data_IF_459918586274
#
_entry.id   IF_459918586274
#
_cell.length_a   1.000
_cell.length_b   1.000
_cell.length_c   1.000
_cell.angle_alpha   90.00
_cell.angle_beta   90.00
_cell.angle_gamma   90.00
#
_symmetry.space_group_name_H-M   'P 1'
#
loop_
_entity.id
_entity.type
_entity.pdbx_description
1 polymer ?
#
# COMPACT_ATOMS: atom_id res chain seq x y z
N UNK A 1 17.46 10.32 -10.50
CA UNK A 1 17.86 11.41 -9.20
C UNK A 1 19.08 10.83 -8.64
N UNK A 2 18.62 9.83 -7.66
CA UNK A 2 19.76 9.45 -6.77
C UNK A 2 21.65 9.00 -7.29
N UNK A 3 21.08 9.52 -9.15
CA UNK A 3 22.47 9.12 -8.80
C UNK A 3 22.83 8.04 -9.53
N UNK A 4 22.41 6.74 -9.94
CA UNK A 4 21.95 5.15 -9.51
C UNK A 4 21.68 4.83 -10.38
N UNK A 5 22.75 3.89 -11.75
CA UNK A 5 21.68 2.97 -12.75
C UNK A 5 20.81 2.61 -12.37
N UNK A 6 20.40 2.36 -13.18
CA UNK A 6 18.54 1.41 -12.67
C UNK A 6 18.45 0.47 -14.23
N UNK A 7 18.24 -0.70 -13.67
CA UNK A 7 17.54 -1.85 -14.27
C UNK A 7 16.22 -2.12 -13.91
N UNK A 8 15.09 -2.50 -14.93
CA UNK A 8 14.19 -2.33 -14.24
C UNK A 8 13.41 -3.49 -15.35
N UNK A 9 13.35 -4.85 -14.41
CA UNK A 9 12.64 -5.99 -14.93
C UNK A 9 10.95 -6.14 -14.98
N UNK A 10 10.74 -5.91 -16.73
CA UNK A 10 9.49 -5.65 -16.89
C UNK A 10 8.49 -6.69 -16.69
N UNK A 11 7.11 -6.82 -15.96
CA UNK A 11 6.09 -7.04 -15.79
C UNK A 11 5.48 -8.23 -17.07
N UNK A 12 5.60 -10.06 -16.72
CA UNK A 12 5.28 -10.48 -18.00
C UNK A 12 4.22 -10.32 -18.58
N UNK A 13 2.92 -9.79 -17.68
CA UNK A 13 1.17 -9.78 -18.08
C UNK A 13 1.34 -8.11 -18.51
N UNK A 14 2.41 -7.19 -18.96
CA UNK A 14 2.74 -5.80 -19.03
C UNK A 14 3.69 -5.69 -20.42
N UNK A 15 4.07 -6.22 -20.52
CA UNK A 15 5.53 -6.31 -21.13
C UNK A 15 5.21 -4.90 -22.23
N UNK A 16 4.23 -4.84 -23.35
CA UNK A 16 4.37 -4.06 -24.33
C UNK A 16 4.30 -2.44 -23.84
N UNK A 17 3.88 -2.35 -23.01
CA UNK A 17 3.60 -0.51 -22.23
C UNK A 17 5.17 0.00 -21.28
N UNK A 18 5.42 -1.18 -20.66
CA UNK A 18 6.72 -1.54 -20.26
C UNK A 18 7.85 -1.15 -21.26
N UNK A 19 7.73 -1.60 -22.46
CA UNK A 19 8.74 -1.15 -23.55
C UNK A 19 8.74 -0.16 -24.31
N UNK A 20 7.78 0.74 -24.57
CA UNK A 20 7.08 1.48 -24.58
C UNK A 20 7.81 2.86 -23.65
N UNK A 21 7.30 2.68 -22.04
CA UNK A 21 8.03 3.78 -21.76
C UNK A 21 9.66 3.64 -21.40
N UNK A 22 10.07 2.34 -21.46
CA UNK A 22 11.76 1.92 -21.40
C UNK A 22 12.17 2.63 -22.69
N UNK A 23 11.59 2.70 -24.24
CA UNK A 23 12.07 3.49 -25.15
C UNK A 23 12.04 5.09 -24.98
N UNK A 24 11.18 5.33 -24.20
CA UNK A 24 10.91 6.86 -23.75
C UNK A 24 11.72 7.25 -22.95
N UNK A 25 12.36 6.50 -22.16
CA UNK A 25 13.36 7.12 -20.61
C UNK A 25 14.73 6.56 -21.96
N UNK A 26 14.92 5.70 -22.71
CA UNK A 26 16.35 5.31 -23.23
C UNK A 26 16.88 6.72 -24.29
N UNK A 27 15.27 7.29 -24.91
CA UNK A 27 15.10 8.63 -25.88
C UNK A 27 15.60 9.69 -25.07
N UNK A 28 14.82 9.57 -23.59
CA UNK A 28 15.44 11.15 -22.99
C UNK A 28 16.58 11.22 -22.58
N UNK A 29 17.22 9.85 -22.53
CA UNK A 29 18.35 9.46 -21.49
C UNK A 29 19.79 10.19 -22.79
N UNK A 30 19.69 9.70 -24.20
CA UNK A 30 20.52 10.12 -25.13
C UNK A 30 20.36 11.66 -25.82
N UNK A 31 18.83 11.86 -25.53
CA UNK A 31 18.76 13.85 -25.98
C UNK A 31 19.58 14.48 -24.97
N UNK A 32 19.83 13.83 -23.42
CA UNK A 32 20.59 14.73 -22.69
C UNK A 32 22.11 14.24 -22.17
N UNK A 33 22.22 13.43 -23.04
CA UNK A 33 24.21 12.95 -23.36
C UNK A 33 24.38 12.21 -22.41
N UNK A 34 23.26 10.84 -21.25
CA UNK A 34 23.56 10.76 -20.21
C UNK A 34 23.98 9.18 -20.37
N UNK A 35 25.21 8.94 -19.68
CA UNK A 35 26.27 7.58 -19.79
C UNK A 35 25.24 6.13 -20.66
N UNK A 36 25.90 6.05 -21.25
CA UNK A 36 25.59 4.48 -21.42
C UNK A 36 25.26 3.60 -20.72
N UNK A 37 24.55 2.76 -20.29
CA UNK A 37 24.01 1.77 -19.46
C UNK A 37 23.47 2.46 -18.42
N UNK A 38 22.97 3.89 -17.80
CA UNK A 38 22.32 4.39 -16.59
C UNK A 38 21.25 4.01 -16.35
N UNK A 39 20.56 3.26 -17.45
CA UNK A 39 19.07 2.61 -17.59
C UNK A 39 19.27 1.22 -18.19
N UNK A 40 18.68 0.29 -17.73
CA UNK A 40 18.24 -1.27 -18.85
C UNK A 40 17.25 -1.65 -18.24
N UNK A 41 16.48 -2.17 -19.48
CA UNK A 41 15.13 -2.65 -19.36
C UNK A 41 15.49 -4.47 -19.47
N UNK A 42 14.80 -5.24 -18.73
CA UNK A 42 15.04 -6.64 -19.06
C UNK A 42 13.81 -7.44 -19.12
N UNK A 43 13.24 -8.74 -19.64
CA UNK A 43 12.22 -9.20 -19.99
C UNK A 43 12.34 -10.53 -19.10
N UNK A 44 11.73 -11.10 -18.80
CA UNK A 44 11.73 -12.71 -18.35
C UNK A 44 10.43 -13.06 -17.61
N UNK A 45 9.47 -13.72 -17.97
CA UNK A 45 8.24 -14.92 -17.36
C UNK A 45 8.56 -15.43 -15.68
N UNK A 46 9.89 -15.84 -15.59
CA UNK A 46 10.11 -16.26 -14.23
C UNK A 46 10.41 -15.33 -13.13
N UNK A 47 10.51 -16.12 -11.87
CA UNK A 47 11.31 -15.61 -11.08
C UNK A 47 12.77 -15.31 -11.24
N UNK A 48 13.69 -16.51 -12.59
CA UNK A 48 15.12 -16.56 -12.06
C UNK A 48 15.72 -15.02 -12.83
N UNK A 49 15.06 -14.53 -13.38
CA UNK A 49 15.90 -13.34 -13.73
C UNK A 49 15.84 -12.33 -12.49
N UNK A 50 14.89 -12.29 -11.45
CA UNK A 50 14.56 -11.35 -10.24
C UNK A 50 15.65 -12.00 -9.65
N UNK A 51 15.48 -13.06 -9.28
CA UNK A 51 16.42 -13.21 -8.18
C UNK A 51 18.29 -13.19 -8.80
N UNK A 52 18.39 -13.56 -10.35
CA UNK A 52 19.89 -13.24 -10.86
C UNK A 52 20.28 -11.57 -10.60
N UNK A 53 19.41 -11.13 -11.07
CA UNK A 53 19.10 -9.36 -10.84
C UNK A 53 19.58 -9.06 -9.49
N UNK A 54 18.73 -9.99 -8.11
CA UNK A 54 18.96 -9.53 -6.65
C UNK A 54 20.22 -10.32 -5.93
N UNK A 55 20.87 -11.37 -6.50
CA UNK A 55 22.09 -11.36 -6.34
C UNK A 55 23.23 -11.40 -6.88
N UNK A 56 22.48 -10.55 -8.44
CA UNK A 56 24.61 -10.05 -9.06
C UNK A 56 25.12 -9.03 -7.96
N UNK A 57 26.22 -9.18 -7.98
CA UNK A 57 27.23 -8.70 -6.62
C UNK A 57 27.37 -6.87 -7.19
N UNK A 58 27.25 -6.35 -7.75
CA UNK A 58 26.89 -5.13 -8.39
C UNK A 58 25.74 -4.33 -8.09
N UNK A 59 24.42 -5.25 -8.05
CA UNK A 59 23.23 -4.95 -6.92
C UNK A 59 23.10 -4.01 -5.97
N UNK A 60 23.09 -2.72 -5.62
CA UNK A 60 23.06 -2.35 -4.73
C UNK A 60 21.24 -2.16 -3.59
N UNK A 61 20.55 -2.39 -4.07
CA UNK A 61 19.79 -1.83 -3.65
C UNK A 61 17.94 -2.55 -4.42
N UNK A 62 17.54 -2.40 -3.83
CA UNK A 62 16.10 -3.47 -4.99
C UNK A 62 14.92 -2.56 -4.53
N UNK A 63 14.11 -2.15 -5.82
CA UNK A 63 12.90 -1.33 -5.22
C UNK A 63 11.72 -2.20 -5.53
N UNK A 64 10.63 -2.90 -5.07
CA UNK A 64 9.26 -3.56 -5.58
C UNK A 64 8.37 -3.02 -5.10
N UNK A 65 6.88 -3.01 -5.78
CA UNK A 65 5.49 -2.90 -5.36
C UNK A 65 4.84 -4.22 -5.70
N UNK A 66 4.36 -4.99 -5.33
CA UNK A 66 3.58 -6.28 -5.61
C UNK A 66 2.87 -7.43 -4.60
N UNK A 67 2.74 -8.25 -4.44
CA UNK A 67 2.10 -9.51 -3.66
C UNK A 67 3.53 -9.43 -2.56
N UNK A 68 2.74 -9.79 -0.96
CA UNK A 68 3.72 -10.54 0.13
C UNK A 68 4.98 -11.59 -0.38
N UNK A 69 4.10 -12.33 -1.08
CA UNK A 69 5.25 -13.52 -1.36
C UNK A 69 6.21 -13.26 -2.53
N UNK A 70 6.07 -12.05 -3.32
CA UNK A 70 6.75 -12.06 -4.09
C UNK A 70 7.98 -11.12 -3.41
N UNK A 71 7.30 -10.17 -2.71
CA UNK A 71 8.05 -8.89 -2.43
C UNK A 71 9.54 -9.45 -0.87
N UNK A 72 8.66 -10.63 -0.34
CA UNK A 72 9.06 -11.48 0.88
C UNK A 72 10.58 -12.13 0.17
N UNK A 73 10.56 -12.64 -0.94
CA UNK A 73 11.04 -13.68 -1.71
C UNK A 73 12.57 -12.85 -1.89
N UNK A 74 12.14 -11.49 -2.36
CA UNK A 74 13.08 -10.61 -3.23
C UNK A 74 14.38 -10.22 -1.63
N UNK A 75 13.32 -9.99 -0.46
CA UNK A 75 14.15 -9.31 0.57
C UNK A 75 14.74 -10.58 0.93
N UNK A 76 14.28 -11.77 1.26
CA UNK A 76 15.42 -13.04 1.65
C UNK A 76 16.23 -13.21 0.48
N UNK A 77 16.20 -13.22 -0.74
CA UNK A 77 17.43 -13.02 -1.75
C UNK A 77 18.29 -12.10 -0.90
N UNK A 78 18.12 -10.71 -0.71
CA UNK A 78 18.94 -9.49 -0.68
C UNK A 78 19.66 -9.84 0.68
N UNK A 79 19.07 -10.24 1.60
CA UNK A 79 19.72 -10.95 3.14
C UNK A 79 20.48 -11.91 3.12
N UNK A 80 20.25 -12.88 2.10
CA UNK A 80 21.14 -14.16 2.22
C UNK A 80 21.90 -13.73 1.26
N UNK A 81 22.75 -12.81 0.69
CA UNK A 81 23.92 -12.36 -0.03
C UNK A 81 25.20 -12.54 0.43
N UNK A 82 26.08 -12.97 0.03
CA UNK A 82 27.44 -12.42 1.31
C UNK A 82 27.29 -10.65 1.41
N UNK A 83 27.35 -10.01 0.90
CA UNK A 83 26.93 -8.63 1.22
C UNK A 83 25.93 -8.18 0.86
N UNK A 84 24.86 -8.54 2.12
CA UNK A 84 23.44 -7.78 2.22
C UNK A 84 23.14 -6.30 1.49
N UNK A 85 21.90 -6.57 1.32
CA UNK A 85 21.36 -5.46 0.31
C UNK A 85 19.95 -4.89 0.77
N UNK A 86 20.28 -3.51 0.67
CA UNK A 86 18.68 -3.15 1.16
C UNK A 86 17.44 -3.67 0.19
N UNK A 87 15.92 -4.16 0.82
CA UNK A 87 14.99 -4.27 -0.33
C UNK A 87 13.81 -3.58 0.10
N UNK A 88 13.31 -2.20 -0.54
CA UNK A 88 12.07 -1.84 -0.43
C UNK A 88 11.35 -2.23 -1.11
N UNK A 89 10.54 -3.11 -0.73
CA UNK A 89 9.17 -4.02 -1.21
C UNK A 89 8.08 -3.29 -0.17
N UNK A 90 7.08 -2.77 -1.35
CA UNK A 90 5.71 -2.37 -0.99
C UNK A 90 4.76 -3.68 -0.90
N UNK A 91 4.00 -4.69 0.13
CA UNK A 91 3.44 -5.83 -0.87
C UNK A 91 1.86 -5.00 -0.17
N UNK A 92 1.15 -6.31 0.37
CA UNK A 92 -0.21 -6.50 0.47
C UNK A 92 -0.65 -5.63 1.69
N UNK A 93 -1.71 -5.43 2.07
CA UNK A 93 -2.33 -4.12 2.59
C UNK A 93 -4.27 -4.60 2.42
N UNK A 94 -4.75 -4.62 3.81
CA UNK A 94 -6.03 -4.65 4.08
C UNK A 94 -6.33 -3.22 4.29
N UNK A 95 -6.03 -2.55 4.35
CA UNK A 95 -6.66 -0.69 4.31
C UNK A 95 -7.43 -1.00 5.79
N UNK A 96 -7.31 -1.16 7.04
CA UNK A 96 -8.71 -1.39 7.46
C UNK A 96 -9.03 -0.26 7.84
N UNK A 97 -10.58 0.16 8.25
CA UNK A 97 -11.47 1.36 8.05
C UNK A 97 -12.11 0.15 9.58
N UNK A 98 -12.10 2.14 10.73
CA UNK A 98 -12.94 2.01 11.92
C UNK A 98 -14.17 2.42 11.86
N UNK A 99 -15.15 2.42 11.97
CA UNK A 99 -16.34 3.03 12.18
C UNK A 99 -16.81 3.22 13.75
N UNK A 100 -16.59 4.75 13.99
CA UNK A 100 -17.06 4.97 15.33
C UNK A 100 -17.95 5.52 15.65
N UNK A 101 -18.66 4.85 16.97
CA UNK A 101 -20.06 5.37 17.19
C UNK A 101 -20.55 6.73 17.16
N UNK A 102 -20.29 7.66 17.31
CA UNK A 102 -20.81 9.20 17.43
C UNK A 102 -21.01 9.70 15.59
N UNK A 103 -19.92 9.31 15.12
CA UNK A 103 -19.87 9.50 13.28
C UNK A 103 -20.88 8.82 12.44
N UNK A 104 -20.95 6.95 13.12
CA UNK A 104 -22.19 6.68 12.50
C UNK A 104 -23.60 6.85 12.77
N UNK A 105 -23.60 7.36 14.23
CA UNK A 105 -25.04 7.90 14.49
C UNK A 105 -25.50 8.88 13.12
N UNK A 106 -24.97 10.12 12.70
CA UNK A 106 -25.14 10.70 11.76
C UNK A 106 -24.82 10.68 10.71
N UNK A 107 -24.13 9.84 9.77
CA UNK A 107 -23.28 9.43 8.67
C UNK A 107 -23.22 8.42 8.11
N UNK A 108 -23.94 7.64 8.51
CA UNK A 108 -23.79 5.94 8.15
C UNK A 108 -24.18 5.51 6.92
N UNK A 109 -25.25 6.28 6.61
CA UNK A 109 -25.34 6.04 5.05
C UNK A 109 -24.70 6.56 4.22
N UNK A 110 -24.00 7.89 4.66
CA UNK A 110 -23.12 8.45 3.68
C UNK A 110 -21.89 7.86 3.25
N UNK A 111 -21.48 7.63 4.46
CA UNK A 111 -19.85 6.64 3.97
C UNK A 111 -20.08 5.44 3.67
N UNK A 112 -21.45 4.70 3.74
CA UNK A 112 -21.39 3.35 2.93
C UNK A 112 -21.55 4.03 1.86
N UNK A 113 -22.15 4.73 0.97
CA UNK A 113 -22.01 5.11 -0.25
C UNK A 113 -20.66 5.61 -0.80
N UNK A 114 -19.64 6.46 0.22
CA UNK A 114 -18.58 6.80 -0.13
C UNK A 114 -17.40 5.38 -0.40
N UNK A 115 -17.75 4.70 0.75
CA UNK A 115 -17.20 3.53 0.88
C UNK A 115 -17.27 2.62 -0.60
N UNK A 116 -18.69 2.60 -0.90
CA UNK A 116 -18.84 1.61 -1.92
C UNK A 116 -18.07 2.00 -3.45
N UNK A 117 -18.54 3.43 -3.73
CA UNK A 117 -17.47 3.70 -4.19
C UNK A 117 -15.71 3.25 -4.28
N UNK A 118 -14.97 3.89 -3.13
CA UNK A 118 -13.69 3.44 -3.04
C UNK A 118 -13.23 1.46 -3.36
N UNK A 119 -14.03 0.54 -2.75
CA UNK A 119 -14.31 -0.54 -2.79
C UNK A 119 -14.05 -1.05 -4.51
N UNK A 120 -15.09 -0.04 -5.04
CA UNK A 120 -15.14 -0.96 -7.07
C UNK A 120 -14.22 0.05 -7.63
N UNK A 121 -14.01 1.32 -7.10
CA UNK A 121 -12.79 2.31 -7.67
C UNK A 121 -11.58 1.05 -8.30
N UNK A 122 -11.74 1.25 -9.62
CA UNK A 122 -10.62 0.65 -10.60
C UNK A 122 -10.73 -0.92 -10.29
N UNK A 123 -12.01 -1.28 -9.97
CA UNK A 123 -12.42 -2.97 -9.76
C UNK A 123 -11.23 -3.11 -8.68
N UNK A 124 -11.22 -2.32 -7.67
CA UNK A 124 -10.87 -2.59 -6.64
C UNK A 124 -9.15 -3.06 -6.05
N UNK A 125 -8.33 -2.62 -7.57
CA UNK A 125 -7.49 -3.17 -7.36
C UNK A 125 -6.41 -1.72 -7.28
N UNK A 126 -6.67 -1.34 -6.37
CA UNK A 126 -5.68 -0.35 -5.08
C UNK A 126 -4.69 -1.19 -4.15
N UNK A 127 -3.38 -0.68 -3.81
CA UNK A 127 -2.82 -0.90 -2.79
C UNK A 127 -3.78 -0.57 -1.07
N UNK A 128 -4.27 0.48 -1.44
CA UNK A 128 -4.55 0.97 -0.16
C UNK A 128 -6.36 0.90 -0.16
N UNK A 129 -7.42 -0.41 -1.21
CA UNK A 129 -8.39 -0.26 -1.14
C UNK A 129 -9.02 -1.03 0.34
N UNK A 130 -10.10 -0.44 0.22
CA UNK A 130 -10.44 -0.61 1.95
C UNK A 130 -11.08 -2.65 1.78
N UNK A 131 -10.25 -2.84 2.24
CA UNK A 131 -10.40 -5.04 2.45
C UNK A 131 -10.95 -5.21 3.80
N UNK A 132 -11.30 -4.15 4.57
CA UNK A 132 -11.89 -4.60 5.97
C UNK A 132 -12.23 -3.47 6.91
N UNK A 133 -13.82 -3.40 7.48
CA UNK A 133 -14.27 -2.71 7.50
C UNK A 133 -14.52 -3.37 9.41
N UNK A 134 -14.43 -1.94 10.02
CA UNK A 134 -14.52 -2.55 11.77
C UNK A 134 -15.60 -1.90 12.56
N UNK A 135 -16.97 -2.27 13.22
CA UNK A 135 -17.91 -1.15 13.56
C UNK A 135 -18.31 -2.31 14.78
N UNK A 136 -19.25 -1.45 15.55
CA UNK A 136 -20.02 -1.99 16.54
C UNK A 136 -21.21 -2.71 15.84
N UNK A 137 -22.02 -3.68 16.69
CA UNK A 137 -22.84 -4.42 15.95
C UNK A 137 -24.27 -3.73 16.57
N UNK A 138 -24.53 -2.58 15.87
CA UNK A 138 -25.61 -1.48 16.61
C UNK A 138 -26.57 -1.60 15.58
N UNK A 139 -27.69 -0.72 15.56
CA UNK A 139 -28.33 -0.18 14.36
C UNK A 139 -28.41 1.06 13.45
N UNK A 140 -26.91 1.69 13.87
CA UNK A 140 -26.37 2.21 12.98
C UNK A 140 -25.48 1.48 11.82
N UNK A 141 -24.71 0.65 12.55
CA UNK A 141 -23.81 -0.36 11.60
C UNK A 141 -24.75 -1.25 10.80
N UNK A 142 -26.16 -1.16 10.88
CA UNK A 142 -26.66 -2.19 10.56
C UNK A 142 -27.41 -1.25 8.78
N UNK A 143 -27.31 0.18 9.53
CA UNK A 143 -28.30 1.27 8.49
C UNK A 143 -26.87 1.39 7.50
N UNK A 144 -25.54 0.78 8.27
CA UNK A 144 -24.27 1.14 7.08
C UNK A 144 -24.33 -0.12 6.06
N UNK A 145 -24.36 -1.10 6.51
CA UNK A 145 -24.55 -2.38 5.95
C UNK A 145 -25.86 -2.58 5.04
N UNK A 146 -26.97 -2.35 4.99
CA UNK A 146 -28.18 -1.77 4.26
C UNK A 146 -27.68 -0.88 3.06
N UNK A 147 -27.07 -0.05 3.29
CA UNK A 147 -27.01 1.13 2.18
C UNK A 147 -25.91 0.63 1.21
N UNK A 148 -24.68 0.11 2.22
CA UNK A 148 -23.37 -0.38 1.02
C UNK A 148 -24.09 -1.75 0.61
N UNK A 149 -24.85 -2.64 0.97
CA UNK A 149 -24.94 -3.44 0.36
C UNK A 149 -25.81 -3.69 -1.42
N UNK A 150 -26.87 -2.25 -1.07
CA UNK A 150 -27.53 -1.77 -2.28
C UNK A 150 -26.85 -1.39 -3.11
N UNK A 151 -25.66 -0.32 -2.76
CA UNK A 151 -24.71 -0.07 -3.59
C UNK A 151 -24.00 -0.98 -4.10
N UNK A 152 -23.35 -2.32 -3.64
CA UNK A 152 -22.89 -3.12 -3.48
C UNK A 152 -23.92 -3.93 -5.32
N UNK A 153 -24.85 -4.25 -4.93
CA UNK A 153 -25.86 -4.84 -5.92
C UNK A 153 -25.87 -4.31 -7.05
N UNK A 154 -25.85 -2.49 -7.28
CA UNK A 154 -26.13 -1.68 -8.40
C UNK A 154 -24.82 -1.58 -8.64
N UNK A 155 -24.20 -2.17 -8.22
CA UNK A 155 -22.34 -1.68 -9.01
C UNK A 155 -21.92 -2.86 -9.99
N UNK A 156 -21.10 -2.23 -11.39
CA UNK A 156 -21.17 -3.06 -12.40
C UNK A 156 -19.56 -3.71 -12.12
N UNK A 157 -19.45 -5.14 -12.40
CA UNK A 157 -18.48 -5.75 -12.78
C UNK A 157 -17.34 -4.89 -13.91
N UNK A 158 -15.85 -5.10 -13.46
CA UNK A 158 -15.28 -4.65 -14.76
C UNK A 158 -14.21 -5.39 -14.89
N UNK A 159 -13.24 -5.16 -15.75
CA UNK A 159 -12.12 -5.75 -16.32
C UNK A 159 -10.77 -5.67 -15.40
N UNK A 160 -10.44 -6.77 -14.82
CA UNK A 160 -9.24 -6.91 -14.23
C UNK A 160 -7.96 -6.49 -14.89
N UNK A 161 -6.83 -6.21 -14.43
CA UNK A 161 -5.81 -5.78 -15.13
C UNK A 161 -5.35 -6.70 -16.13
N UNK A 162 -5.30 -7.99 -15.59
CA UNK A 162 -5.15 -9.33 -16.66
C UNK A 162 -5.42 -10.51 -15.71
N UNK A 163 -5.76 -11.62 -16.73
CA UNK A 163 -6.31 -13.02 -16.25
C UNK A 163 -5.53 -13.79 -14.85
N UNK A 164 -4.28 -13.58 -14.40
CA UNK A 164 -3.22 -14.08 -13.04
C UNK A 164 -4.00 -13.10 -12.32
N UNK A 165 -4.45 -11.79 -11.82
CA UNK A 165 -4.67 -11.25 -11.07
C UNK A 165 -6.63 -11.13 -10.67
N UNK A 166 -7.39 -11.69 -11.52
CA UNK A 166 -7.97 -12.55 -12.13
C UNK A 166 -8.93 -13.76 -11.22
N UNK A 167 -8.10 -14.14 -11.39
CA UNK A 167 -7.81 -15.88 -10.92
C UNK A 167 -7.63 -15.75 -9.30
N UNK A 168 -6.56 -14.88 -9.49
CA UNK A 168 -6.59 -14.75 -7.38
C UNK A 168 -7.19 -14.22 -7.00
N UNK A 169 -7.97 -13.28 -7.73
CA UNK A 169 -9.57 -12.74 -7.46
C UNK A 169 -10.34 -13.27 -6.90
N UNK A 170 -10.83 -14.40 -7.60
CA UNK A 170 -11.71 -15.06 -7.40
C UNK A 170 -11.47 -16.64 -6.53
N UNK A 171 -9.80 -17.06 -6.99
CA UNK A 171 -9.66 -18.19 -5.70
C UNK A 171 -10.03 -17.51 -4.30
N UNK A 172 -9.35 -16.60 -3.85
CA UNK A 172 -9.07 -15.71 -2.47
C UNK A 172 -10.21 -15.17 -2.59
N UNK A 173 -11.01 -14.68 -2.75
CA UNK A 173 -12.71 -14.05 -2.44
C UNK A 173 -13.20 -15.73 -1.93
N UNK A 174 -13.03 -16.63 -3.04
CA UNK A 174 -13.93 -18.18 -2.85
C UNK A 174 -13.41 -18.36 -1.38
N UNK A 175 -12.17 -18.42 -0.82
CA UNK A 175 -11.85 -19.04 0.13
C UNK A 175 -12.20 -18.13 1.35
N UNK A 176 -11.90 -17.08 1.61
CA UNK A 176 -12.65 -16.14 2.17
C UNK A 176 -13.68 -16.30 2.58
N UNK A 177 -14.97 -16.60 1.52
CA UNK A 177 -16.48 -16.69 1.67
C UNK A 177 -16.96 -18.30 2.46
N UNK A 178 -15.72 -19.14 2.04
CA UNK A 178 -16.69 -20.36 2.46
C UNK A 178 -15.93 -20.59 3.87
N UNK A 179 -15.60 -19.42 4.20
CA UNK A 179 -15.03 -19.57 5.76
C UNK A 179 -16.49 -20.24 6.84
N UNK A 180 -16.03 -20.58 8.03
CA UNK A 180 -17.04 -20.84 9.09
C UNK A 180 -17.77 -19.20 9.72
N UNK A 181 -18.57 -18.87 9.65
CA UNK A 181 -19.11 -17.30 10.34
C UNK A 181 -18.75 -16.39 9.15
N UNK A 182 -18.86 -16.60 8.18
CA UNK A 182 -18.75 -15.51 7.02
C UNK A 182 -19.98 -15.52 6.60
N UNK A 183 -20.74 -14.53 6.42
CA UNK A 183 -22.14 -13.97 5.59
C UNK A 183 -21.38 -13.26 4.37
N UNK A 184 -22.23 -13.95 3.05
CA UNK A 184 -22.26 -12.72 2.02
C UNK A 184 -23.34 -12.22 2.06
N UNK A 185 -22.92 -11.13 2.48
CA UNK A 185 -24.00 -9.68 2.46
C UNK A 185 -24.26 -9.38 0.94
N UNK A 186 -23.43 -9.11 0.62
CA UNK A 186 -24.02 -8.67 -1.11
C UNK A 186 -23.10 -9.01 -2.28
N UNK A 187 -23.71 -8.98 -3.58
CA UNK A 187 -22.69 -9.07 -5.08
C UNK A 187 -23.42 -8.50 -5.72
N UNK A 188 -22.37 -7.72 -6.45
CA UNK A 188 -23.24 -7.24 -7.59
C UNK A 188 -24.02 -8.35 -8.68
N UNK A 189 -25.09 -7.60 -8.97
CA UNK A 189 -26.41 -8.63 -9.85
C UNK A 189 -26.31 -8.40 -11.21
N UNK A 190 -25.35 -7.30 -11.69
CA UNK A 190 -25.13 -7.96 -13.22
C UNK A 190 -23.91 -8.84 -13.35
N UNK A 191 -23.99 -10.10 -14.40
CA UNK A 191 -23.96 -10.83 -14.77
C UNK A 191 -22.11 -10.19 -14.47
N UNK A 192 -21.05 -10.98 -14.41
CA UNK A 192 -19.84 -10.67 -14.81
C UNK A 192 -19.47 -11.49 -15.79
N UNK A 193 -18.38 -10.72 -17.17
CA UNK A 193 -18.28 -12.06 -18.29
C UNK A 193 -16.27 -12.39 -17.43
N UNK A 194 -15.93 -13.06 -19.06
CA UNK A 194 -14.49 -13.59 -18.72
C UNK A 194 -13.50 -12.44 -18.21
N UNK A 195 -12.95 -12.64 -17.06
CA UNK A 195 -11.91 -11.57 -16.23
C UNK A 195 -12.52 -10.39 -15.95
N UNK A 196 -14.30 -10.24 -15.68
CA UNK A 196 -14.59 -8.82 -14.96
C UNK A 196 -14.37 -9.10 -13.10
N UNK A 197 -13.80 -8.72 -12.38
CA UNK A 197 -14.12 -8.73 -11.11
C UNK A 197 -15.62 -8.30 -10.56
N UNK A 198 -16.20 -9.16 -9.59
CA UNK A 198 -17.73 -9.02 -9.30
C UNK A 198 -17.54 -8.54 -7.44
N UNK A 199 -17.87 -7.33 -7.50
CA UNK A 199 -17.94 -6.78 -6.51
C UNK A 199 -18.65 -7.36 -5.27
N UNK A 200 -18.42 -7.75 -4.11
CA UNK A 200 -18.77 -8.73 -3.12
C UNK A 200 -18.32 -7.99 -1.97
N UNK A 201 -19.50 -7.87 -1.05
CA UNK A 201 -19.27 -7.61 0.81
C UNK A 201 -19.38 -9.21 1.51
N UNK A 202 -19.13 -9.26 2.27
CA UNK A 202 -19.19 -10.35 3.53
C UNK A 202 -19.30 -9.39 4.92
N UNK A 203 -19.48 -10.50 5.76
CA UNK A 203 -19.41 -10.15 7.47
C UNK A 203 -19.32 -11.21 8.16
N UNK A 204 -18.50 -10.80 9.12
CA UNK A 204 -18.05 -11.88 10.09
C UNK A 204 -18.08 -11.33 11.80
N UNK A 205 -17.60 -12.13 12.86
CA UNK A 205 -17.74 -11.62 13.89
C UNK A 205 -16.48 -11.63 13.99
N UNK A 206 -16.00 -10.07 15.16
CA UNK A 206 -15.10 -10.17 15.83
C UNK A 206 -14.09 -11.08 15.90
N UNK A 207 -14.48 -12.17 17.25
CA UNK A 207 -14.37 -13.02 17.59
C UNK A 207 -13.83 -14.36 16.21
N UNK A 208 -14.59 -14.10 15.71
CA UNK A 208 -14.40 -15.18 14.15
C UNK A 208 -13.35 -14.88 13.39
N UNK A 209 -13.05 -13.15 13.29
CA UNK A 209 -11.97 -12.60 12.35
C UNK A 209 -10.89 -12.82 13.14
N UNK A 210 -10.63 -12.70 14.25
CA UNK A 210 -9.43 -13.03 15.54
C UNK A 210 -8.47 -14.34 15.60
N UNK A 211 -9.62 -15.53 15.28
CA UNK A 211 -9.49 -16.39 15.43
C UNK A 211 -9.06 -17.32 14.28
N UNK A 212 -9.54 -16.54 13.14
CA UNK A 212 -8.94 -16.91 11.88
C UNK A 212 -8.32 -16.21 10.90
N UNK A 213 -6.73 -16.27 10.67
CA UNK A 213 -6.00 -15.52 10.07
C UNK A 213 -6.25 -15.70 8.32
N UNK A 214 -6.87 -16.34 8.07
CA UNK A 214 -7.14 -16.29 6.70
C UNK A 214 -8.55 -14.94 6.03
N UNK A 215 -9.06 -14.57 7.53
CA UNK A 215 -10.49 -13.63 7.23
C UNK A 215 -9.40 -12.51 7.22
N UNK A 216 -7.84 -11.76 7.62
CA UNK A 216 -7.39 -11.07 7.59
C UNK A 216 -6.03 -11.00 6.51
N UNK A 217 -6.32 -11.75 5.45
CA UNK A 217 -5.72 -11.71 4.06
C UNK A 217 -6.18 -11.04 2.85
N UNK A 218 -4.94 -10.37 2.48
CA UNK A 218 -5.64 -9.35 1.03
C UNK A 218 -6.01 -10.13 0.09
N UNK A 219 -7.63 -10.07 -0.13
CA UNK A 219 -8.23 -10.07 -1.39
C UNK A 219 -8.09 -8.81 -2.22
N UNK A 220 -7.15 -8.97 -3.26
CA UNK A 220 -6.90 -8.04 -4.37
C UNK A 220 -8.06 -7.57 -5.36
N UNK A 221 -9.14 -6.99 -5.37
CA UNK A 221 -10.23 -6.61 -6.12
C UNK A 221 -11.22 -6.10 -5.17
N UNK A 222 -12.73 -6.04 -5.88
CA UNK A 222 -13.75 -5.54 -5.41
C UNK A 222 -14.50 -6.15 -4.31
N UNK A 223 -13.59 -6.25 -3.13
CA UNK A 223 -14.30 -7.18 -2.07
C UNK A 223 -13.95 -6.61 -0.94
N UNK A 224 -14.58 -6.49 0.25
CA UNK A 224 -14.62 -6.33 1.55
C UNK A 224 -15.36 -6.56 2.69
N UNK A 225 -14.40 -6.86 3.70
CA UNK A 225 -15.12 -8.00 4.67
C UNK A 225 -15.69 -6.96 6.00
N UNK A 226 -17.01 -7.05 6.84
CA UNK A 226 -17.00 -6.62 7.99
C UNK A 226 -16.95 -7.67 8.92
N UNK A 227 -16.30 -6.36 9.79
CA UNK A 227 -16.02 -7.17 11.53
C UNK A 227 -16.73 -6.54 11.93
N UNK A 228 -17.96 -7.39 12.79
CA UNK A 228 -19.13 -7.14 13.32
C UNK A 228 -18.10 -7.17 15.15
N UNK A 229 -18.28 -6.08 16.07
CA UNK A 229 -17.72 -6.07 17.27
C UNK A 229 -18.86 -5.94 18.22
N UNK A 230 -18.73 -6.75 19.60
CA UNK A 230 -19.79 -5.99 20.29
C UNK A 230 -19.56 -4.93 21.29
N UNK A 231 -18.16 -4.20 21.88
CA UNK A 231 -17.89 -3.22 21.77
C UNK A 231 -16.48 -2.23 21.46
N UNK A 232 -15.88 -1.36 21.93
CA UNK A 232 -14.72 -0.75 21.59
C UNK A 232 -13.64 -1.82 21.61
N UNK A 233 -13.86 -2.75 23.35
CA UNK A 233 -12.93 -3.72 23.52
C UNK A 233 -12.40 -4.49 22.38
N UNK A 234 -13.94 -4.49 21.88
CA UNK A 234 -13.07 -6.08 20.79
C UNK A 234 -12.92 -5.08 19.41
N UNK A 235 -12.82 -3.74 18.88
CA UNK A 235 -12.51 -2.98 17.80
C UNK A 235 -11.00 -2.60 18.36
N UNK A 236 -10.45 -2.60 20.17
CA UNK A 236 -9.27 -2.64 20.12
C UNK A 236 -8.42 -4.08 19.71
N UNK A 237 -8.95 -4.96 20.31
CA UNK A 237 -8.62 -6.44 20.36
C UNK A 237 -8.11 -6.95 18.95
N UNK A 238 -9.02 -6.19 17.53
CA UNK A 238 -9.23 -6.48 16.54
C UNK A 238 -7.54 -5.53 15.94
N UNK A 239 -7.48 -4.54 16.07
CA UNK A 239 -6.86 -3.47 15.93
C UNK A 239 -5.11 -3.72 16.13
N UNK A 240 -5.19 -4.54 17.23
CA UNK A 240 -3.89 -5.09 18.51
C UNK A 240 -3.43 -5.84 17.26
N UNK A 241 -4.24 -6.95 16.68
CA UNK A 241 -4.07 -8.12 16.17
C UNK A 241 -3.67 -7.88 14.16
N UNK A 242 -3.75 -6.83 14.22
CA UNK A 242 -3.81 -6.79 13.01
C UNK A 242 -2.24 -6.77 12.72
N UNK A 243 -1.52 -7.04 11.25
CA UNK A 243 -0.17 -6.73 11.18
C UNK A 243 -0.53 -5.70 10.40
N UNK A 244 0.67 -4.71 10.19
CA UNK A 244 1.28 -3.59 9.46
C UNK A 244 0.34 -3.59 8.11
N UNK A 245 -0.18 -2.48 8.12
CA UNK A 245 -0.60 -1.88 6.76
C UNK A 245 -0.17 -0.80 6.35
N UNK A 246 -0.40 -0.49 5.11
CA UNK A 246 -0.31 0.59 4.28
C UNK A 246 -1.24 2.10 5.20
N UNK A 247 -2.17 1.38 5.11
CA UNK A 247 -3.10 2.51 5.30
C UNK A 247 -4.14 2.31 7.00
N UNK A 248 -5.00 3.18 7.40
CA UNK A 248 -5.87 2.85 8.33
C UNK A 248 -6.70 3.67 8.46
N UNK A 249 -7.94 3.83 8.68
CA UNK A 249 -9.01 4.49 8.52
C UNK A 249 -9.90 5.06 10.22
N UNK A 250 -10.14 5.87 10.85
CA UNK A 250 -11.33 6.24 11.34
C UNK A 250 -12.14 7.19 10.74
N UNK A 251 -13.60 7.01 10.52
CA UNK A 251 -14.80 7.52 10.54
C UNK A 251 -15.15 7.94 11.69
N UNK A 252 -15.04 9.28 12.56
CA UNK A 252 -15.28 9.91 13.79
C UNK A 252 -15.39 11.11 13.83
N UNK A 253 -16.37 11.39 14.98
CA UNK A 253 -16.32 12.67 15.36
C UNK A 253 -14.61 13.21 16.24
N UNK A 254 -14.50 14.46 16.73
CA UNK A 254 -13.46 14.26 17.71
C UNK A 254 -13.70 13.72 18.84
N UNK A 255 -14.92 14.01 19.41
CA UNK A 255 -15.08 13.61 20.57
C UNK A 255 -15.26 12.19 21.11
N UNK A 256 -15.20 10.79 19.47
CA UNK A 256 -15.32 9.85 19.33
C UNK A 256 -13.52 9.31 19.49
N UNK A 257 -12.87 9.93 19.14
CA UNK A 257 -10.62 9.90 19.39
C UNK A 257 -10.86 9.98 20.38
N UNK A 258 -11.48 11.17 21.25
CA UNK A 258 -10.94 11.88 22.70
C UNK A 258 -10.95 10.33 23.54
N UNK A 259 -12.50 10.10 23.66
CA UNK A 259 -12.95 9.12 24.38
C UNK A 259 -12.38 7.54 23.92
N UNK A 260 -11.51 7.50 23.09
CA UNK A 260 -11.16 6.43 22.96
C UNK A 260 -9.67 6.37 22.21
N UNK A 261 -8.82 6.45 23.22
CA UNK A 261 -7.42 6.96 22.69
C UNK A 261 -6.60 5.64 22.65
N UNK A 262 -6.99 4.44 23.29
CA UNK A 262 -6.34 3.11 23.44
C UNK A 262 -6.47 2.72 21.89
N UNK A 263 -7.60 2.54 21.07
CA UNK A 263 -8.33 2.17 19.88
C UNK A 263 -7.45 3.47 18.51
N UNK A 264 -7.29 4.52 19.10
CA UNK A 264 -6.22 5.44 18.47
C UNK A 264 -4.95 5.42 18.16
N UNK A 265 -4.40 4.65 19.36
CA UNK A 265 -3.06 4.11 19.38
C UNK A 265 -2.07 3.12 18.98
N UNK A 266 -3.71 1.95 19.26
CA UNK A 266 -3.44 1.10 18.59
C UNK A 266 -3.40 0.77 16.98
N UNK A 267 -4.49 1.54 16.45
CA UNK A 267 -4.83 1.77 14.82
C UNK A 267 -3.17 2.58 14.18
N UNK A 268 -3.21 3.51 14.77
CA UNK A 268 -1.76 4.29 14.69
C UNK A 268 0.05 3.47 14.50
N UNK A 269 -0.36 2.39 15.52
CA UNK A 269 0.61 1.65 15.66
C UNK A 269 0.76 0.57 13.76
N UNK A 270 0.03 0.20 13.86
CA UNK A 270 0.15 -0.64 12.63
C UNK A 270 -0.02 -0.24 11.12
N UNK A 271 -0.23 1.48 10.70
CA UNK A 271 0.02 1.92 9.51
C UNK A 271 0.90 3.01 9.69
N UNK A 272 0.98 2.95 8.03
CA UNK A 272 1.87 4.08 7.54
C UNK A 272 1.42 5.82 7.33
N UNK A 273 0.13 5.45 6.96
CA UNK A 273 -1.08 6.78 6.97
C UNK A 273 -2.31 6.39 7.72
N UNK A 274 -2.65 6.98 8.67
CA UNK A 274 -3.29 7.17 9.35
C UNK A 274 -4.34 8.38 8.70
N UNK A 275 -5.63 7.93 8.49
CA UNK A 275 -6.44 8.69 7.90
C UNK A 275 -8.13 9.11 8.19
N UNK A 276 -8.52 10.34 8.61
CA UNK A 276 -9.77 10.82 9.17
C UNK A 276 -11.03 11.26 8.36
N UNK A 277 -11.90 10.57 8.53
CA UNK A 277 -13.24 11.07 7.92
C UNK A 277 -12.96 10.75 6.10
N UNK A 278 -12.29 9.98 5.45
CA UNK A 278 -12.01 9.98 4.19
C UNK A 278 -11.64 8.56 3.72
N UNK A 279 -11.64 8.26 2.12
CA UNK A 279 -11.47 6.84 1.74
C UNK A 279 -9.74 6.83 1.92
N UNK A 280 -9.40 5.45 1.91
CA UNK A 280 -8.16 5.14 1.58
C UNK A 280 -7.60 5.05 -0.03
N UNK A 281 -8.24 5.24 -0.86
CA UNK A 281 -8.00 4.92 -2.04
C UNK A 281 -7.15 6.02 -2.82
N UNK A 282 -7.68 6.91 -2.06
CA UNK A 282 -7.11 8.52 -3.16
C UNK A 282 -5.84 8.68 -2.41
N UNK A 283 -4.52 9.00 -3.46
CA UNK A 283 -3.18 9.22 -3.37
C UNK A 283 -2.78 10.54 -3.71
N UNK A 284 -3.17 11.55 -2.98
CA UNK A 284 -2.18 12.95 -3.21
C UNK A 284 -0.59 12.73 -3.42
N UNK A 285 0.17 12.72 -4.47
CA UNK A 285 1.96 13.28 -3.91
C UNK A 285 2.31 14.03 -4.08
N UNK A 286 2.90 14.66 -2.66
CA UNK A 286 3.16 15.62 -1.61
C UNK A 286 4.50 15.54 -0.77
N UNK A 287 4.87 16.56 -0.10
CA UNK A 287 6.13 16.14 0.39
C UNK A 287 5.61 15.25 1.41
N UNK A 288 4.86 15.89 2.16
CA UNK A 288 4.25 15.05 3.35
C UNK A 288 3.93 13.91 3.55
N UNK A 289 3.59 13.12 2.19
CA UNK A 289 3.05 11.76 1.83
C UNK A 289 4.13 11.06 2.41
N UNK A 290 3.17 9.73 3.46
CA UNK A 290 4.17 8.93 3.54
C UNK A 290 3.01 7.17 3.16
N UNK A 291 3.63 6.67 2.41
CA UNK A 291 3.13 5.55 1.32
C UNK A 291 4.19 4.79 1.70
N UNK A 292 3.49 3.76 2.60
CA UNK A 292 4.59 2.64 3.73
C UNK A 292 3.91 2.34 4.76
N UNK A 293 4.31 1.93 5.93
CA UNK A 293 3.47 1.14 6.43
C UNK A 293 4.68 0.10 7.40
N UNK A 294 4.22 -0.63 8.69
CA UNK A 294 5.07 -1.57 9.42
C UNK A 294 5.33 -3.14 8.67
N UNK A 295 6.13 -3.70 8.69
CA UNK A 295 5.80 -4.92 8.06
C UNK A 295 4.72 -5.67 8.37
N UNK A 296 3.69 -6.68 7.61
CA UNK A 296 4.52 -6.80 6.12
C UNK A 296 3.93 -5.89 4.94
N UNK A 297 3.38 -4.95 5.34
CA UNK A 297 2.98 -3.76 4.49
C UNK A 297 4.30 -3.42 3.81
N UNK A 298 5.21 -3.06 4.59
CA UNK A 298 6.49 -3.17 3.69
C UNK A 298 8.12 -3.15 4.30
N UNK A 299 8.57 -3.94 4.04
CA UNK A 299 10.60 -4.10 4.71
C UNK A 299 11.22 -3.07 5.15
N UNK A 300 10.54 -2.19 5.22
CA UNK A 300 11.23 -0.78 5.82
C UNK A 300 10.29 0.73 5.86
N UNK A 301 9.75 0.30 7.16
CA UNK A 301 8.35 1.62 7.45
C UNK A 301 9.23 2.85 7.65
N UNK A 302 10.46 3.48 7.61
CA UNK A 302 10.73 4.59 7.28
C UNK A 302 10.96 5.01 6.08
N UNK A 303 10.41 4.56 4.85
CA UNK A 303 10.79 5.51 3.57
C UNK A 303 9.45 4.88 3.36
N UNK A 304 9.30 5.79 2.37
CA UNK A 304 7.75 5.84 1.43
C UNK A 304 8.38 5.34 0.11
N UNK A 305 7.28 5.01 -0.80
CA UNK A 305 7.34 4.43 -2.42
C UNK A 305 7.28 5.35 -2.92
N UNK A 306 6.04 6.38 -2.57
CA UNK A 306 5.79 7.72 -3.26
C UNK A 306 6.58 9.27 -2.94
N UNK A 307 6.28 9.62 -4.02
CA UNK A 307 6.73 10.97 -3.57
C UNK A 307 7.67 11.40 -3.99
N UNK A 308 8.71 12.33 -3.38
CA UNK A 308 9.98 13.18 -3.45
C UNK A 308 11.17 12.17 -2.98
N UNK A 309 10.66 12.19 -1.63
CA UNK A 309 11.01 11.13 -0.49
C UNK A 309 11.88 10.11 -0.92
N UNK A 310 10.81 9.13 -1.87
CA UNK A 310 11.52 7.83 -2.36
C UNK A 310 13.09 7.92 -2.62
N UNK A 311 13.32 8.89 -2.99
CA UNK A 311 14.49 9.10 -3.66
C UNK A 311 15.46 8.42 -2.27
N UNK A 312 15.36 8.55 -1.24
CA UNK A 312 16.09 8.40 0.20
C UNK A 312 16.15 6.69 0.41
N UNK A 313 15.54 6.12 -0.32
CA UNK A 313 15.65 4.81 -0.33
C UNK A 313 17.25 3.95 -1.03
N UNK A 314 17.76 4.93 -2.13
CA UNK A 314 18.49 4.71 -3.12
C UNK A 314 19.64 5.36 -2.58
N UNK A 315 19.79 6.54 -1.79
CA UNK A 315 20.79 7.08 -1.21
C UNK A 315 21.46 6.54 0.20
N UNK A 316 22.87 7.17 0.13
CA UNK A 316 23.44 6.92 1.71
C UNK A 316 24.05 8.14 2.17
N UNK A 317 24.45 8.82 3.42
CA UNK A 317 24.88 9.78 4.19
C UNK A 317 26.29 9.13 3.82
N UNK A 318 27.29 10.25 3.52
CA UNK A 318 28.36 10.53 3.22
C UNK A 318 29.20 11.67 4.69
N UNK A 319 29.97 11.30 6.00
CA UNK A 319 30.59 12.32 6.15
C UNK A 319 31.51 12.68 5.72
N UNK A 320 32.11 14.13 5.36
CA UNK A 320 33.79 14.66 5.21
C UNK A 320 34.24 15.33 6.34
N UNK A 321 35.61 14.15 6.82
CA UNK A 321 35.78 15.05 8.34
C UNK A 321 37.69 15.53 7.92
N UNK A 322 37.90 16.61 8.42
CA UNK A 322 39.23 17.33 8.33
C UNK A 322 39.47 17.56 6.50
N UNK A 323 38.60 17.38 5.98
CA UNK A 323 38.62 17.81 4.30
C UNK A 323 39.18 19.36 4.24
N UNK A 324 40.16 19.50 3.55
CA UNK A 324 40.11 20.80 2.47
C UNK A 324 38.73 21.50 1.95
N UNK A 325 38.48 22.87 2.15
CA UNK A 325 37.21 23.02 1.70
C UNK A 325 37.33 23.13 0.09
N UNK A 326 38.51 23.40 0.01
CA UNK A 326 39.00 23.13 -2.12
C UNK A 326 38.69 21.40 -2.63
N UNK A 327 38.71 20.76 -1.84
CA UNK A 327 38.36 19.40 -2.41
C UNK A 327 36.74 18.65 -1.88
N UNK A 328 36.28 19.55 -0.95
CA UNK A 328 35.02 19.09 -0.73
C UNK A 328 33.89 19.27 -2.29
N UNK A 329 32.95 18.62 -2.46
CA UNK A 329 32.13 18.62 -3.09
C UNK A 329 31.12 19.97 -3.05
N UNK A 330 30.40 20.70 -4.17
CA UNK A 330 29.95 22.41 -4.49
C UNK A 330 29.08 22.03 -3.30
N UNK A 331 28.16 20.89 -2.44
CA UNK A 331 27.28 21.28 -1.64
C UNK A 331 27.46 20.91 -0.64
N UNK A 332 28.85 21.23 -0.24
CA UNK A 332 29.51 21.32 1.54
C UNK A 332 30.46 22.32 1.42
N UNK A 333 30.56 22.89 0.46
CA UNK A 333 32.13 24.29 0.45
C UNK A 333 31.07 25.20 1.40
N UNK A 334 32.26 26.17 1.79
CA UNK A 334 31.78 27.30 2.78
C UNK A 334 31.18 28.41 2.01
N UNK A 335 31.82 28.23 0.65
CA UNK A 335 31.06 29.36 -0.21
C UNK A 335 29.34 29.65 -1.01
N UNK A 336 28.73 27.84 -0.28
CA UNK A 336 27.60 27.49 -1.12
C UNK A 336 27.56 27.96 -2.59
N UNK A 337 28.41 27.59 -3.43
CA UNK A 337 28.20 27.95 -4.94
C UNK A 337 26.85 27.62 -5.45
N UNK A 338 26.24 26.03 -4.87
CA UNK A 338 25.44 26.23 -5.76
C UNK A 338 23.87 27.09 -5.00
N UNK A 339 24.07 27.72 -4.24
CA UNK A 339 22.82 28.69 -3.08
C UNK A 339 21.85 27.85 -2.90
N UNK A 340 22.28 26.71 -1.96
CA UNK A 340 21.32 25.55 -1.34
C UNK A 340 20.88 25.93 0.23
N UNK A 341 19.80 25.62 0.32
CA UNK A 341 19.99 25.46 1.87
C UNK A 341 20.31 24.48 2.79
N UNK A 342 21.01 24.98 3.98
CA UNK A 342 22.26 23.37 4.43
C UNK A 342 21.84 23.88 6.35
N UNK A 343 22.29 23.41 6.75
CA UNK A 343 22.19 23.09 8.05
C UNK A 343 23.59 23.74 8.22
N UNK A 344 24.39 24.56 9.20
CA UNK A 344 25.34 24.60 9.48
C UNK A 344 25.55 25.63 10.97
N UNK A 345 26.56 24.39 11.57
CA UNK A 345 26.33 24.90 12.75
C UNK A 345 24.90 25.09 13.46
N UNK A 346 23.89 23.88 13.20
CA UNK A 346 22.74 23.50 13.69
C UNK A 346 21.80 24.87 13.17
N UNK A 347 21.71 25.32 13.13
CA UNK A 347 21.26 26.79 12.00
C UNK A 347 20.79 25.99 9.95
N UNK A 348 19.47 26.33 9.78
CA UNK A 348 19.34 26.60 8.32
C UNK A 348 19.74 27.69 7.65
N UNK A 349 20.84 27.94 6.86
CA UNK A 349 21.05 28.86 6.30
C UNK A 349 21.63 28.30 4.62
N UNK A 350 21.43 29.60 3.93
CA UNK A 350 21.37 30.07 2.29
C UNK A 350 22.72 29.93 1.71
#
# INVERSE_FOLDING_TARGET
AAGCPVIVKAHPAHAETSEIVANAILKAAANCYLPKGIFAHVHGASSAVGEALVKHPHTKAVGFTGSFGGGKQLFDWGNQRKEPIPVFAEMGSVNPVFLLPEKMKTSAVEIAKQYAGSITLGVGQFCTNPGIIVGIDNDDLKNFVVTLAEEIKNATPATMLNAGIYKNYVEKRGVALAQSEVEQIAVAEKEAVLNEGTPTIASTTAKEFLANPLLQQEVFGPYSIIVKCVDINEMIAVATNMEGQLTSTFMATENDILQNEKLKDAVQNICGRFILNNVPTGVEVCLAMQHGGPFPATTDSRFTSVGADGIKRFARPVAFQNWPDSLLPHELKNDNPLNIWRTVDEELKK
#
